data_IF_572446979328
#
_entry.id   IF_572446979328
#
_cell.length_a   1.000
_cell.length_b   1.000
_cell.length_c   1.000
_cell.angle_alpha   90.00
_cell.angle_beta   90.00
_cell.angle_gamma   90.00
#
_symmetry.space_group_name_H-M   'P 1'
#
loop_
_entity.id
_entity.type
_entity.pdbx_description
1 polymer ?
#
# COMPACT_ATOMS: atom_id res chain seq x y z
N UNK A 1 -19.81 -0.42 -22.25
CA UNK A 1 -19.22 -0.54 -20.99
C UNK A 1 -18.49 0.97 -20.25
N UNK A 2 -18.86 1.39 -18.89
CA UNK A 2 -18.20 2.75 -19.17
C UNK A 2 -16.95 2.09 -17.81
N UNK A 3 -15.94 3.58 -18.10
CA UNK A 3 -14.65 3.35 -17.38
C UNK A 3 -14.78 4.50 -16.43
N UNK A 4 -14.17 4.94 -15.24
CA UNK A 4 -13.84 6.21 -14.71
C UNK A 4 -12.67 6.08 -14.09
N UNK A 5 -11.99 7.61 -13.71
CA UNK A 5 -10.44 7.49 -13.51
C UNK A 5 -10.91 8.24 -12.35
N UNK A 6 -10.63 8.18 -11.20
CA UNK A 6 -10.61 8.60 -10.18
C UNK A 6 -8.55 9.16 -9.71
N UNK A 7 -7.89 10.36 -9.36
CA UNK A 7 -7.07 9.89 -9.10
C UNK A 7 -6.81 10.87 -7.78
N UNK A 8 -6.64 10.56 -6.65
CA UNK A 8 -6.37 11.03 -5.01
C UNK A 8 -5.36 9.78 -4.51
N UNK A 9 -6.11 9.97 -3.18
CA UNK A 9 -5.35 9.32 -1.70
C UNK A 9 -6.34 8.05 -1.61
N UNK A 10 -6.02 6.63 -2.45
CA UNK A 10 -6.85 5.50 -2.32
C UNK A 10 -8.09 5.93 -1.06
N UNK A 11 -7.69 6.15 0.21
CA UNK A 11 -8.69 5.97 1.22
C UNK A 11 -9.72 7.00 1.62
N UNK A 12 -8.84 8.08 0.82
CA UNK A 12 -9.91 9.34 0.88
C UNK A 12 -11.10 9.53 -0.03
N UNK A 13 -10.99 8.83 -1.50
CA UNK A 13 -11.33 8.73 -2.84
C UNK A 13 -12.23 7.41 -2.31
N UNK A 14 -12.31 6.01 -1.31
CA UNK A 14 -12.96 5.00 -1.01
C UNK A 14 -14.09 5.49 -0.33
N UNK A 15 -14.23 6.71 0.70
CA UNK A 15 -15.01 6.73 1.22
C UNK A 15 -16.17 7.69 0.68
N UNK A 16 -15.46 7.58 -0.42
CA UNK A 16 -16.72 8.75 -1.62
C UNK A 16 -17.73 7.77 -2.18
N UNK A 17 -17.16 6.47 -2.04
CA UNK A 17 -18.14 5.72 -2.81
C UNK A 17 -19.21 4.88 -1.72
N UNK A 18 -20.80 4.90 -2.29
CA UNK A 18 -21.53 4.03 -1.48
C UNK A 18 -21.45 3.12 -0.85
N UNK A 19 -21.89 2.87 0.09
CA UNK A 19 -22.01 1.57 0.52
C UNK A 19 -22.45 0.04 -0.04
N UNK A 20 -21.72 -1.05 -0.87
CA UNK A 20 -22.31 -1.64 -0.72
C UNK A 20 -22.24 -1.97 -2.49
N UNK A 21 -21.64 -1.11 -3.26
CA UNK A 21 -21.66 -0.94 -4.73
C UNK A 21 -20.53 -1.66 -5.32
N UNK A 22 -19.74 -1.87 -4.67
CA UNK A 22 -18.41 -2.56 -5.39
C UNK A 22 -18.39 -4.15 -5.37
N UNK A 23 -18.40 -4.81 -6.62
CA UNK A 23 -18.48 -5.72 -6.72
C UNK A 23 -17.07 -6.62 -6.71
N UNK A 24 -15.95 -6.12 -6.97
CA UNK A 24 -14.60 -6.55 -6.77
C UNK A 24 -13.76 -5.64 -6.65
N UNK A 25 -12.84 -5.60 -5.39
CA UNK A 25 -11.39 -4.77 -5.41
C UNK A 25 -10.35 -5.77 -6.02
N UNK A 26 -10.00 -5.22 -6.62
CA UNK A 26 -8.32 -6.09 -7.22
C UNK A 26 -7.19 -5.30 -7.31
N UNK A 27 -5.86 -4.83 -6.56
CA UNK A 27 -5.00 -4.53 -6.64
C UNK A 27 -3.46 -4.99 -5.93
N UNK A 28 -2.80 -4.44 -6.06
CA UNK A 28 -1.47 -4.76 -5.61
C UNK A 28 -0.74 -3.68 -5.06
N UNK A 29 -1.11 -3.29 -3.61
CA UNK A 29 -0.74 -2.03 -3.38
C UNK A 29 0.92 -1.84 -3.06
N UNK A 30 1.23 -0.92 -2.60
CA UNK A 30 2.73 -0.49 -2.29
C UNK A 30 3.13 -1.51 -1.30
N UNK A 31 4.23 -1.96 -1.29
CA UNK A 31 4.79 -2.92 -0.45
C UNK A 31 5.56 -1.52 0.09
N UNK A 32 5.88 -2.07 1.66
CA UNK A 32 6.54 -1.34 1.97
C UNK A 32 8.18 -1.09 2.04
N UNK A 33 8.80 -0.02 2.19
CA UNK A 33 10.18 0.04 1.62
C UNK A 33 10.29 -0.09 0.34
N UNK A 34 9.49 -0.62 -0.71
CA UNK A 34 10.53 -0.94 -1.66
C UNK A 34 9.97 -0.05 -2.88
N UNK A 35 9.07 1.05 -2.98
CA UNK A 35 9.13 2.50 -3.73
C UNK A 35 8.84 3.38 -3.47
N UNK A 36 9.29 4.54 -3.52
CA UNK A 36 8.53 6.14 -3.42
C UNK A 36 8.18 6.67 -4.99
N UNK A 37 6.87 6.76 -4.90
CA UNK A 37 6.37 7.06 -6.45
C UNK A 37 5.98 8.45 -6.49
N UNK A 38 5.90 9.34 -4.96
CA UNK A 38 5.83 10.98 -5.03
C UNK A 38 7.13 11.48 -4.79
N UNK A 39 7.47 12.82 -5.40
CA UNK A 39 8.37 13.34 -5.40
C UNK A 39 8.10 13.92 -3.87
N UNK A 40 9.80 14.44 -3.16
CA UNK A 40 9.85 14.56 -1.72
C UNK A 40 9.12 15.72 -1.41
N UNK A 41 8.94 16.42 -2.29
CA UNK A 41 8.45 17.77 -1.88
C UNK A 41 6.50 17.85 -2.09
N UNK A 42 6.00 16.75 -2.80
CA UNK A 42 4.95 16.38 -2.99
C UNK A 42 3.76 16.83 -1.29
N UNK A 43 2.77 17.83 -2.01
CA UNK A 43 1.95 17.70 -0.36
C UNK A 43 1.58 16.77 0.60
N UNK A 44 1.15 15.55 -0.20
CA UNK A 44 0.51 14.17 0.22
C UNK A 44 1.49 12.90 0.19
N UNK A 45 3.22 13.67 -0.06
CA UNK A 45 4.32 12.98 0.43
C UNK A 45 3.98 11.59 1.53
N UNK A 46 3.09 12.01 2.87
CA UNK A 46 3.29 12.05 4.22
C UNK A 46 2.05 11.23 4.29
N UNK A 47 1.12 10.87 3.17
CA UNK A 47 -0.14 10.15 3.02
C UNK A 47 0.98 9.01 2.26
N UNK A 48 1.82 8.88 1.32
CA UNK A 48 2.23 7.55 0.73
C UNK A 48 2.11 6.28 1.42
N UNK A 49 1.79 5.36 1.07
CA UNK A 49 1.60 4.01 1.44
C UNK A 49 2.51 3.41 0.29
N UNK A 50 3.21 2.83 1.79
CA UNK A 50 4.64 2.03 1.57
C UNK A 50 5.41 2.70 2.37
N UNK A 51 5.64 4.27 2.49
CA UNK A 51 6.68 4.72 3.16
C UNK A 51 6.18 5.18 4.66
N UNK A 52 5.76 4.49 5.50
CA UNK A 52 5.70 4.28 6.35
C UNK A 52 7.13 3.99 7.80
N UNK A 53 7.27 4.54 8.59
CA UNK A 53 8.42 4.18 9.60
C UNK A 53 8.97 3.06 9.69
N UNK A 54 8.03 2.13 10.02
CA UNK A 54 7.77 0.67 10.22
C UNK A 54 6.41 -0.28 10.03
N UNK A 55 6.75 -1.47 10.02
CA UNK A 55 5.74 -2.28 9.20
C UNK A 55 4.56 -1.89 9.97
N UNK A 56 4.24 -1.87 11.57
CA UNK A 56 3.36 -2.07 12.34
C UNK A 56 2.03 -0.75 11.58
N UNK A 57 2.82 0.31 11.32
CA UNK A 57 2.04 1.51 10.57
C UNK A 57 1.38 1.19 9.69
N UNK A 58 2.46 0.86 8.77
CA UNK A 58 2.32 -0.28 7.50
C UNK A 58 0.85 -1.09 7.22
N UNK A 59 0.76 -1.70 8.54
CA UNK A 59 -0.08 -2.54 8.37
C UNK A 59 -1.25 -2.02 9.03
N UNK A 60 -0.86 -1.09 9.72
CA UNK A 60 -2.47 -0.04 10.16
C UNK A 60 -3.07 0.70 8.92
N UNK A 61 -2.26 1.15 8.10
CA UNK A 61 -2.42 1.69 6.70
C UNK A 61 -3.30 0.86 5.54
N UNK A 62 -2.97 -0.70 5.97
CA UNK A 62 -3.84 -1.14 4.79
C UNK A 62 -4.86 -1.75 5.82
N UNK A 63 -4.91 -2.15 6.86
CA UNK A 63 -6.25 -2.66 7.37
C UNK A 63 -7.68 -1.53 7.44
N UNK A 64 -6.84 -0.17 7.60
CA UNK A 64 -7.62 1.27 7.33
C UNK A 64 -8.54 0.61 5.88
N UNK A 65 -7.42 1.05 4.62
CA UNK A 65 -8.24 0.31 3.72
C UNK A 65 -8.92 -0.40 3.47
N UNK A 66 -8.33 -1.89 3.90
CA UNK A 66 -9.35 -3.32 3.74
C UNK A 66 -10.63 -3.02 4.52
N UNK A 67 -11.21 -1.96 5.90
CA UNK A 67 -12.12 -1.86 6.36
C UNK A 67 -13.05 -0.79 5.54
N UNK A 68 -12.31 -0.14 4.42
CA UNK A 68 -13.38 0.91 3.85
C UNK A 68 -13.74 -0.07 2.50
N UNK A 69 -12.86 -0.58 1.90
CA UNK A 69 -13.13 -1.76 0.67
C UNK A 69 -14.06 -2.46 1.56
N UNK A 70 -14.13 -3.32 2.51
CA UNK A 70 -15.16 -4.17 3.37
C UNK A 70 -16.94 -3.30 2.94
N UNK A 71 -16.53 -1.81 3.36
CA UNK A 71 -18.16 -1.24 3.48
C UNK A 71 -18.54 -0.97 2.17
N UNK A 72 -17.79 -0.68 1.28
CA UNK A 72 -17.88 -0.62 -0.21
C UNK A 72 -18.72 -1.68 -0.86
N UNK A 73 -17.76 -2.86 -0.96
CA UNK A 73 -18.17 -4.48 -0.96
C UNK A 73 -20.21 -4.43 -1.19
N UNK A 74 -20.25 -4.84 -2.22
CA UNK A 74 -21.66 -5.75 -2.41
C UNK A 74 -21.63 -6.90 -1.53
N UNK A 75 -22.76 -7.64 -1.05
CA UNK A 75 -23.00 -8.76 -0.09
C UNK A 75 -21.81 -10.09 -1.03
N UNK A 76 -22.38 -10.03 -2.55
CA UNK A 76 -21.25 -10.78 -3.24
C UNK A 76 -20.07 -10.53 -3.45
N UNK A 77 -19.76 -9.21 -3.56
CA UNK A 77 -18.29 -8.71 -3.34
C UNK A 77 -17.09 -9.36 -2.95
N UNK A 78 -16.09 -9.64 -3.48
CA UNK A 78 -14.50 -10.17 -3.73
C UNK A 78 -13.30 -9.06 -3.51
N UNK A 79 -12.36 -9.51 -3.03
CA UNK A 79 -11.29 -8.57 -2.62
C UNK A 79 -10.09 -9.32 -3.29
N UNK A 80 -9.55 -9.16 -4.35
CA UNK A 80 -8.61 -9.77 -4.51
C UNK A 80 -7.05 -9.41 -4.21
N UNK A 81 -5.79 -9.14 -3.15
CA UNK A 81 -5.02 -8.39 -3.03
C UNK A 81 -3.62 -9.35 -3.26
N UNK A 82 -2.84 -8.46 -3.74
CA UNK A 82 -1.25 -9.22 -3.95
C UNK A 82 0.00 -8.22 -3.16
N UNK A 83 0.12 -9.04 -2.85
CA UNK A 83 1.36 -8.58 -1.51
C UNK A 83 2.72 -9.53 -1.48
N UNK A 84 3.90 -8.42 -1.07
CA UNK A 84 4.90 -9.61 -1.18
C UNK A 84 5.37 -9.03 0.38
N UNK A 85 5.98 -10.02 0.72
CA UNK A 85 6.59 -10.07 2.03
C UNK A 85 8.40 -10.05 1.51
N UNK A 86 9.25 -9.87 2.93
CA UNK A 86 10.84 -10.30 2.90
C UNK A 86 11.01 -11.97 2.95
N UNK A 87 11.71 -11.80 2.42
CA UNK A 87 12.38 -13.19 2.90
C UNK A 87 13.86 -12.79 4.33
N UNK A 88 13.52 -13.35 5.48
CA UNK A 88 14.28 -13.77 6.42
C UNK A 88 15.53 -14.43 6.24
N UNK A 89 17.10 -14.28 5.98
CA UNK A 89 17.85 -14.99 5.81
C UNK A 89 18.46 -15.45 4.26
N UNK A 90 17.41 -14.97 3.35
CA UNK A 90 17.89 -15.30 1.94
C UNK A 90 18.97 -14.32 1.63
N UNK A 91 20.25 -14.49 1.11
CA UNK A 91 21.04 -14.26 0.81
C UNK A 91 20.67 -13.21 -0.55
N UNK A 92 20.68 -12.10 -0.59
CA UNK A 92 20.12 -11.15 -1.61
C UNK A 92 19.11 -10.03 -1.53
N UNK A 93 18.04 -10.56 -0.45
CA UNK A 93 17.01 -9.31 -0.13
C UNK A 93 17.39 -8.63 0.60
N UNK A 94 17.72 -9.12 1.69
CA UNK A 94 17.91 -8.44 3.46
C UNK A 94 18.98 -8.32 3.65
N UNK A 95 20.03 -9.03 2.88
CA UNK A 95 22.09 -8.78 3.44
C UNK A 95 21.97 -7.64 2.96
N UNK A 96 21.15 -7.19 1.46
CA UNK A 96 21.71 -6.32 1.21
C UNK A 96 20.83 -4.71 1.41
N UNK A 97 20.03 -4.75 2.80
CA UNK A 97 19.33 -3.80 3.42
C UNK A 97 20.44 -3.37 4.74
N UNK A 98 21.39 -4.13 5.24
CA UNK A 98 22.36 -4.13 5.69
C UNK A 98 23.31 -3.54 5.38
N UNK A 99 23.70 -3.15 4.27
CA UNK A 99 24.50 -2.79 3.67
C UNK A 99 24.45 -1.15 2.95
N UNK A 100 25.23 -0.42 3.26
CA UNK A 100 25.16 1.29 3.30
C UNK A 100 24.96 1.43 2.06
N UNK A 101 25.36 0.33 1.34
CA UNK A 101 25.65 0.65 -0.48
C UNK A 101 24.25 -0.17 -0.95
N UNK A 102 23.04 -0.40 -0.58
CA UNK A 102 21.96 -0.93 -0.60
C UNK A 102 20.78 0.52 -0.91
N UNK A 103 21.08 1.38 -2.43
CA UNK A 103 20.06 2.51 -1.80
C UNK A 103 19.10 2.33 -2.31
N UNK A 104 17.83 0.99 -2.04
CA UNK A 104 16.54 0.80 -3.29
C UNK A 104 15.75 0.16 -2.45
N UNK A 105 16.20 -0.17 -0.67
CA UNK A 105 15.23 -0.41 0.66
C UNK A 105 15.10 0.67 1.59
N UNK A 106 14.06 1.80 1.06
CA UNK A 106 14.20 3.00 2.07
C UNK A 106 13.51 2.20 3.50
N UNK A 107 13.79 2.23 4.79
CA UNK A 107 12.95 2.24 5.27
C UNK A 107 13.60 1.09 6.66
N UNK A 108 13.87 0.06 5.65
CA UNK A 108 14.41 -1.13 6.36
C UNK A 108 15.59 -0.98 6.72
N UNK A 109 16.42 -0.38 6.40
CA UNK A 109 17.77 0.19 6.76
C UNK A 109 18.26 0.37 8.49
N UNK A 110 17.28 1.24 8.69
CA UNK A 110 17.07 1.29 10.21
C UNK A 110 16.23 0.39 11.07
N UNK A 111 15.87 -0.45 11.17
CA UNK A 111 14.96 -1.51 11.59
C UNK A 111 16.04 -2.25 12.22
#
# INVERSE_FOLDING_TARGET
MTVTYIVGDSLTETKQLADGTISLVACSPPFIALRSYLPADHPMKHAEIGSEPDPATFIDTLLALTTEWGRVLAPWGSIAIELGDTFAGGGGGWAGVHDAKAPQRQGYANL
#
